data_IF_087680830503
#
_entry.id   IF_087680830503
#
_cell.length_a   1.000
_cell.length_b   1.000
_cell.length_c   1.000
_cell.angle_alpha   90.00
_cell.angle_beta   90.00
_cell.angle_gamma   90.00
#
_symmetry.space_group_name_H-M   'P 1'
#
loop_
_entity.id
_entity.type
_entity.pdbx_description
1 polymer ?
#
# COMPACT_ATOMS: atom_id res chain seq x y z
N UNK A 1 -23.99 26.66 -28.21
CA UNK A 1 -22.01 27.12 -28.34
C UNK A 1 -22.10 24.91 -27.96
N UNK A 2 -20.97 24.55 -28.56
CA UNK A 2 -20.44 23.39 -28.13
C UNK A 2 -19.78 23.54 -26.67
N UNK A 3 -20.24 22.32 -25.51
CA UNK A 3 -19.84 22.33 -24.63
C UNK A 3 -18.42 22.15 -24.43
N UNK A 4 -17.61 22.59 -23.50
CA UNK A 4 -15.66 22.19 -23.77
C UNK A 4 -15.39 20.96 -23.57
N UNK A 5 -14.74 20.16 -24.08
CA UNK A 5 -14.22 18.96 -23.90
C UNK A 5 -13.21 19.45 -22.46
N UNK A 6 -13.62 18.35 -21.55
CA UNK A 6 -12.61 18.70 -20.48
C UNK A 6 -12.26 17.30 -20.03
N UNK A 7 -10.87 16.72 -20.14
CA UNK A 7 -10.13 15.79 -19.87
C UNK A 7 -10.41 15.38 -18.25
N UNK A 8 -10.44 14.01 -17.88
CA UNK A 8 -10.83 13.53 -16.47
C UNK A 8 -9.41 13.85 -15.70
N UNK A 9 -8.01 13.88 -16.05
CA UNK A 9 -7.04 14.54 -15.54
C UNK A 9 -6.93 16.44 -15.52
N UNK A 10 -8.21 17.16 -16.03
CA UNK A 10 -7.65 18.85 -15.68
C UNK A 10 -8.72 18.63 -14.50
N UNK A 11 -9.98 17.61 -14.89
CA UNK A 11 -11.34 18.28 -13.77
C UNK A 11 -10.80 18.61 -11.92
N UNK A 12 -9.65 18.28 -11.63
CA UNK A 12 -9.52 18.56 -10.18
C UNK A 12 -8.49 20.41 -10.76
N UNK A 13 -8.07 20.48 -11.16
CA UNK A 13 -7.03 21.83 -11.97
C UNK A 13 -8.18 22.62 -11.47
N UNK A 14 -9.65 22.50 -12.59
CA UNK A 14 -10.43 23.91 -13.15
C UNK A 14 -11.52 23.45 -12.08
N UNK A 15 -11.98 22.70 -11.36
CA UNK A 15 -12.33 22.53 -10.02
C UNK A 15 -11.38 23.47 -9.19
N UNK A 16 -10.29 23.29 -8.57
CA UNK A 16 -9.62 24.12 -8.10
C UNK A 16 -9.62 25.65 -8.04
N UNK A 17 -9.62 25.90 -9.66
CA UNK A 17 -9.17 27.67 -10.30
C UNK A 17 -10.92 28.41 -10.13
N UNK A 18 -11.88 27.19 -10.13
CA UNK A 18 -13.34 27.82 -10.22
C UNK A 18 -13.31 28.16 -8.66
N UNK A 19 -13.38 27.25 -8.12
CA UNK A 19 -13.28 27.30 -6.38
C UNK A 19 -12.39 28.88 -5.78
N UNK A 20 -11.38 28.86 -6.16
CA UNK A 20 -10.27 29.72 -6.14
C UNK A 20 -10.99 31.38 -6.42
N UNK A 21 -11.77 31.48 -8.03
CA UNK A 21 -12.09 32.70 -8.06
C UNK A 21 -13.73 33.16 -7.66
N UNK A 22 -13.80 32.31 -6.70
CA UNK A 22 -15.17 32.49 -5.93
C UNK A 22 -14.82 33.68 -5.20
N UNK A 23 -16.34 34.56 -4.87
CA UNK A 23 -16.40 35.65 -3.96
C UNK A 23 -16.60 34.76 -2.80
N UNK A 24 -16.23 35.37 -1.39
CA UNK A 24 -16.16 34.74 0.03
C UNK A 24 -17.73 34.05 0.06
N UNK A 25 -17.27 32.75 0.68
CA UNK A 25 -18.82 32.09 0.80
C UNK A 25 -18.99 32.96 2.13
N UNK A 26 -20.21 32.68 2.36
CA UNK A 26 -21.22 32.87 3.64
C UNK A 26 -20.71 32.33 5.15
N UNK A 27 -20.29 32.55 5.60
CA UNK A 27 -19.37 32.03 7.17
C UNK A 27 -20.63 31.09 7.42
N UNK A 28 -22.06 31.39 7.35
CA UNK A 28 -23.06 30.66 7.84
C UNK A 28 -23.45 29.31 6.85
N UNK A 29 -22.33 29.00 5.74
CA UNK A 29 -22.89 28.00 4.84
C UNK A 29 -21.79 26.67 5.29
N UNK A 30 -20.87 26.68 6.80
CA UNK A 30 -20.26 26.28 7.02
C UNK A 30 -19.44 25.64 5.68
N UNK A 31 -18.70 24.22 6.22
CA UNK A 31 -18.15 23.17 5.19
C UNK A 31 -18.81 22.86 3.74
N UNK A 32 -17.86 23.20 2.64
CA UNK A 32 -18.95 22.97 1.56
C UNK A 32 -17.81 22.00 0.25
N UNK A 33 -18.28 20.76 -0.04
CA UNK A 33 -17.46 19.44 0.11
C UNK A 33 -17.97 19.41 -2.00
N UNK A 34 -16.91 19.51 -2.28
CA UNK A 34 -16.68 19.63 -3.76
C UNK A 34 -16.63 18.07 -4.27
N UNK A 35 -17.39 17.50 -4.29
CA UNK A 35 -17.54 15.54 -4.73
C UNK A 35 -17.68 15.47 -5.93
N UNK A 36 -16.31 14.77 -6.48
CA UNK A 36 -16.69 14.27 -7.52
C UNK A 36 -16.78 12.57 -7.10
N UNK A 37 -18.08 12.23 -7.89
CA UNK A 37 -18.43 10.83 -7.79
C UNK A 37 -17.78 9.82 -8.51
N UNK A 38 -18.43 8.83 -8.80
CA UNK A 38 -17.69 7.54 -9.86
C UNK A 38 -17.68 7.62 -10.95
N UNK A 39 -18.61 7.85 -11.54
CA UNK A 39 -19.29 8.71 -12.63
C UNK A 39 -17.78 9.52 -13.43
N UNK A 40 -17.21 10.46 -12.55
CA UNK A 40 -16.19 11.64 -13.03
C UNK A 40 -17.12 12.94 -12.60
N UNK A 41 -17.98 12.77 -12.58
CA UNK A 41 -19.24 14.20 -12.55
C UNK A 41 -19.17 14.51 -10.92
N UNK A 42 -18.52 16.42 -10.96
CA UNK A 42 -18.57 17.05 -9.77
C UNK A 42 -19.77 17.80 -9.14
N UNK A 43 -20.61 17.33 -8.01
CA UNK A 43 -21.27 18.07 -6.56
C UNK A 43 -20.91 18.43 -6.05
N UNK A 44 -21.55 19.53 -5.38
CA UNK A 44 -21.68 20.32 -4.30
C UNK A 44 -22.48 19.39 -3.04
N UNK A 45 -21.62 19.12 -2.28
CA UNK A 45 -22.27 18.90 -1.04
C UNK A 45 -22.37 19.69 0.29
N UNK A 46 -23.56 20.00 0.86
CA UNK A 46 -23.39 20.94 2.17
C UNK A 46 -24.44 20.18 3.17
N UNK A 47 -24.42 20.91 4.24
CA UNK A 47 -25.11 20.09 5.84
C UNK A 47 -26.66 20.76 5.26
N UNK A 48 -27.61 19.88 5.22
CA UNK A 48 -29.17 20.34 5.38
C UNK A 48 -29.30 21.57 6.05
N UNK A 49 -29.03 21.32 7.32
CA UNK A 49 -28.91 22.64 8.06
C UNK A 49 -29.43 24.42 7.38
N UNK A 50 -28.46 24.41 5.68
CA UNK A 50 -28.45 25.55 5.31
C UNK A 50 -29.28 25.88 4.14
N UNK A 51 -30.45 24.44 3.98
CA UNK A 51 -31.31 24.30 2.80
C UNK A 51 -32.33 25.93 2.50
N UNK A 52 -32.75 26.07 3.77
CA UNK A 52 -33.88 27.54 3.75
C UNK A 52 -32.94 28.69 3.64
N UNK A 53 -31.91 28.89 3.78
CA UNK A 53 -31.13 30.45 3.86
C UNK A 53 -30.92 30.47 1.90
N UNK A 54 -31.42 31.82 1.57
CA UNK A 54 -31.23 32.40 0.59
C UNK A 54 -30.26 33.24 -0.40
N UNK A 55 -29.53 33.38 1.16
CA UNK A 55 -27.84 33.83 0.86
C UNK A 55 -27.11 32.52 0.50
N UNK A 56 -26.32 31.60 1.23
CA UNK A 56 -26.24 30.07 1.09
C UNK A 56 -26.69 29.56 -0.37
N UNK A 57 -28.28 29.66 -0.51
CA UNK A 57 -28.55 28.85 -1.83
C UNK A 57 -28.10 29.95 -3.12
N UNK A 58 -27.78 30.83 -2.86
CA UNK A 58 -27.69 31.83 -4.14
C UNK A 58 -26.03 31.88 -4.36
N UNK A 59 -25.26 31.49 -3.14
CA UNK A 59 -23.63 31.81 -3.23
C UNK A 59 -23.30 29.88 -3.88
N UNK A 60 -24.39 28.78 -3.87
CA UNK A 60 -24.01 27.76 -3.99
C UNK A 60 -24.38 27.77 -5.31
N UNK A 61 -25.63 28.45 -5.61
CA UNK A 61 -25.85 28.49 -7.59
C UNK A 61 -24.94 29.18 -7.83
N UNK A 62 -24.47 30.24 -7.71
CA UNK A 62 -23.07 30.36 -8.33
C UNK A 62 -22.10 29.58 -8.55
N UNK A 63 -21.86 29.14 -7.50
CA UNK A 63 -20.42 28.07 -7.71
C UNK A 63 -21.28 26.70 -8.77
N UNK A 64 -22.18 26.13 -8.91
CA UNK A 64 -22.68 25.21 -9.24
C UNK A 64 -22.58 25.76 -10.83
N UNK A 65 -22.90 26.99 -11.04
CA UNK A 65 -23.15 26.84 -11.96
C UNK A 65 -21.73 27.87 -12.75
N UNK A 66 -20.70 28.23 -12.16
CA UNK A 66 -19.56 28.01 -12.51
C UNK A 66 -18.99 26.68 -12.74
N UNK A 67 -19.16 26.24 -12.08
CA UNK A 67 -18.79 24.26 -12.23
C UNK A 67 -18.73 24.16 -13.47
N UNK A 68 -20.51 24.01 -13.72
CA UNK A 68 -20.77 23.30 -14.94
C UNK A 68 -20.32 24.00 -16.46
N UNK A 69 -19.99 25.63 -15.99
CA UNK A 69 -19.19 26.11 -17.10
C UNK A 69 -17.55 25.57 -17.43
N UNK A 70 -16.93 25.67 -16.54
CA UNK A 70 -15.17 25.14 -16.59
C UNK A 70 -15.53 23.44 -16.75
N UNK A 71 -16.19 22.64 -15.84
CA UNK A 71 -16.37 21.17 -16.09
C UNK A 71 -17.20 20.51 -17.54
N UNK A 72 -17.61 21.35 -17.91
CA UNK A 72 -18.51 20.60 -19.49
C UNK A 72 -19.52 19.72 -19.28
N UNK A 73 -18.86 18.36 -19.34
CA UNK A 73 -19.94 17.10 -19.70
C UNK A 73 -19.64 16.35 -18.10
N UNK A 74 -18.44 16.51 -17.37
CA UNK A 74 -18.54 16.70 -15.90
C UNK A 74 -19.16 17.49 -14.67
N UNK A 75 -19.37 18.71 -15.42
CA UNK A 75 -20.43 19.35 -14.54
C UNK A 75 -21.97 19.02 -14.41
N UNK A 76 -22.33 19.11 -13.29
CA UNK A 76 -23.91 18.24 -13.56
C UNK A 76 -24.84 19.65 -13.51
N UNK A 77 -26.01 19.56 -13.94
CA UNK A 77 -26.71 21.09 -14.33
C UNK A 77 -26.93 21.69 -12.86
N UNK A 78 -27.31 22.74 -12.86
CA UNK A 78 -27.36 23.97 -11.78
C UNK A 78 -28.64 22.88 -10.99
N UNK A 79 -29.63 22.68 -11.47
CA UNK A 79 -30.39 21.70 -10.48
C UNK A 79 -30.43 20.73 -9.72
N UNK A 80 -29.20 19.90 -10.17
CA UNK A 80 -28.77 18.71 -9.76
C UNK A 80 -27.31 18.86 -9.25
N UNK A 81 -26.78 19.91 -9.15
CA UNK A 81 -25.12 20.19 -9.01
C UNK A 81 -25.17 20.38 -6.94
N UNK A 82 -25.92 20.56 -6.88
CA UNK A 82 -26.25 21.24 -5.30
C UNK A 82 -26.98 19.61 -4.38
N UNK A 83 -26.08 18.87 -3.68
CA UNK A 83 -26.95 18.02 -2.50
C UNK A 83 -26.95 18.63 -1.71
N UNK A 84 -27.82 18.74 -0.91
CA UNK A 84 -28.17 19.27 0.37
C UNK A 84 -28.12 17.43 1.65
N UNK A 85 -27.25 17.18 2.79
CA UNK A 85 -26.91 16.04 3.00
C UNK A 85 -27.07 16.35 4.48
N UNK A 86 -27.47 15.26 5.14
CA UNK A 86 -27.08 15.02 6.77
C UNK A 86 -25.78 15.36 7.27
N UNK A 87 -25.35 15.63 8.50
CA UNK A 87 -23.81 15.48 8.70
C UNK A 87 -23.29 14.03 8.95
N UNK A 88 -24.40 13.33 9.77
CA UNK A 88 -23.40 11.96 9.14
C UNK A 88 -23.06 11.44 7.80
N UNK A 89 -24.08 11.86 6.90
CA UNK A 89 -23.43 11.62 5.33
C UNK A 89 -22.13 12.52 5.09
N UNK A 90 -22.02 13.61 5.43
CA UNK A 90 -20.67 14.72 5.06
C UNK A 90 -19.64 13.61 6.42
N UNK A 91 -19.82 13.62 7.31
CA UNK A 91 -18.80 13.09 7.74
C UNK A 91 -18.61 11.23 7.33
N UNK A 92 -18.56 10.78 6.50
CA UNK A 92 -19.13 9.83 5.70
C UNK A 92 -18.19 9.37 4.82
N UNK A 93 -18.42 10.53 3.97
CA UNK A 93 -17.43 11.20 3.00
C UNK A 93 -16.27 12.11 3.35
N UNK A 94 -15.76 12.07 4.56
CA UNK A 94 -14.66 13.09 5.15
C UNK A 94 -13.25 12.16 4.59
N UNK A 95 -12.99 11.22 4.34
CA UNK A 95 -11.98 9.76 3.87
C UNK A 95 -11.03 10.83 2.54
N UNK A 96 -10.17 11.26 3.25
CA UNK A 96 -9.09 11.72 1.96
C UNK A 96 -10.22 12.73 1.52
N UNK A 97 -10.34 13.92 2.18
CA UNK A 97 -10.82 14.98 1.73
C UNK A 97 -9.12 16.34 1.76
N UNK A 98 -9.27 16.99 0.58
CA UNK A 98 -8.58 17.92 0.46
C UNK A 98 -9.24 19.47 0.70
N UNK A 99 -8.76 20.41 1.78
CA UNK A 99 -8.77 21.71 1.19
C UNK A 99 -8.34 22.88 0.35
N UNK A 100 -8.87 23.69 -0.46
CA UNK A 100 -8.57 24.42 -1.48
C UNK A 100 -8.60 25.80 -0.98
N UNK A 101 -9.49 26.13 -0.27
CA UNK A 101 -9.28 27.31 0.70
C UNK A 101 -10.68 27.11 1.84
N UNK A 102 -10.30 28.05 2.92
CA UNK A 102 -11.03 27.81 4.31
C UNK A 102 -12.59 27.40 3.85
N UNK A 103 -12.75 26.37 4.84
CA UNK A 103 -14.43 25.37 4.63
C UNK A 103 -14.96 25.40 3.39
N UNK A 104 -13.32 25.03 1.93
CA UNK A 104 -14.01 24.35 0.97
C UNK A 104 -13.04 22.90 0.46
N UNK A 105 -13.83 21.76 0.57
CA UNK A 105 -12.76 20.78 0.47
C UNK A 105 -13.14 19.59 -0.80
N UNK A 106 -12.52 19.00 -1.25
CA UNK A 106 -12.31 18.48 -2.68
C UNK A 106 -12.18 17.14 -1.87
N UNK A 107 -13.20 16.01 -2.18
CA UNK A 107 -13.43 14.75 -1.90
C UNK A 107 -13.79 13.86 -3.21
N UNK A 108 -12.77 12.85 -3.34
CA UNK A 108 -12.80 11.55 -4.35
C UNK A 108 -13.82 10.45 -4.00
N UNK A 109 -14.76 10.27 -4.68
CA UNK A 109 -15.47 8.50 -4.49
C UNK A 109 -15.01 7.91 -5.26
N UNK A 110 -13.95 7.04 -4.77
CA UNK A 110 -13.34 5.70 -5.83
C UNK A 110 -14.45 4.64 -5.19
N UNK A 111 -14.43 3.55 -5.59
CA UNK A 111 -14.51 2.33 -5.90
C UNK A 111 -13.13 1.10 -5.39
N UNK A 112 -12.14 1.83 -5.81
CA UNK A 112 -11.08 1.15 -5.86
C UNK A 112 -10.21 1.88 -5.57
N UNK A 113 -8.99 1.90 -4.85
CA UNK A 113 -7.37 2.66 -4.87
C UNK A 113 -7.90 3.62 -3.83
N UNK A 114 -8.75 3.34 -2.56
CA UNK A 114 -9.38 4.35 -1.82
C UNK A 114 -8.10 4.42 -0.85
N UNK A 115 -7.40 3.16 -0.49
CA UNK A 115 -6.30 2.85 0.25
C UNK A 115 -5.08 4.12 -0.01
N UNK A 116 -4.96 4.01 -0.79
CA UNK A 116 -3.34 5.04 -1.45
C UNK A 116 -3.26 6.41 -1.16
N UNK A 117 -4.66 7.06 -0.30
CA UNK A 117 -4.52 7.74 -0.53
C UNK A 117 -4.61 8.57 1.49
N UNK A 118 -3.91 7.48 1.98
CA UNK A 118 -3.74 7.99 3.13
C UNK A 118 -2.83 6.97 4.09
N UNK A 119 -1.95 7.50 4.84
CA UNK A 119 -0.98 6.74 5.36
C UNK A 119 -1.04 6.30 7.11
N UNK A 120 -0.77 5.05 7.35
CA UNK A 120 -1.23 4.37 9.15
C UNK A 120 -0.16 4.94 9.45
N UNK A 121 0.21 5.13 10.91
CA UNK A 121 0.50 5.35 11.78
C UNK A 121 1.84 4.03 12.00
N UNK A 122 3.07 4.15 11.92
CA UNK A 122 4.04 2.89 12.08
C UNK A 122 3.44 2.00 13.57
N UNK A 123 3.29 0.77 13.46
CA UNK A 123 3.06 -0.10 14.64
C UNK A 123 3.82 0.25 15.98
N UNK A 124 3.25 0.35 16.35
CA UNK A 124 3.53 0.49 18.38
C UNK A 124 4.86 -0.28 18.43
N UNK A 125 6.30 0.82 19.29
CA UNK A 125 7.34 0.39 19.57
C UNK A 125 7.04 -0.82 20.50
N UNK A 126 7.75 -1.84 20.55
CA UNK A 126 7.37 -3.06 21.37
C UNK A 126 6.76 -4.37 20.77
N UNK A 127 6.36 -3.93 19.37
CA UNK A 127 5.61 -5.51 18.69
C UNK A 127 7.06 -5.64 17.72
N UNK A 128 6.38 -7.01 16.94
CA UNK A 128 7.21 -6.95 16.09
C UNK A 128 7.62 -6.57 14.68
N UNK A 129 8.96 -6.26 14.59
CA UNK A 129 9.38 -5.56 13.04
C UNK A 129 8.48 -6.26 11.89
N UNK A 130 7.80 -5.53 11.20
CA UNK A 130 7.00 -5.96 9.74
C UNK A 130 7.49 -5.36 8.70
N UNK A 131 7.87 -6.20 8.03
CA UNK A 131 8.35 -5.83 6.53
C UNK A 131 7.32 -6.45 4.97
N UNK A 132 7.08 -5.44 4.31
CA UNK A 132 6.11 -5.64 3.17
C UNK A 132 7.08 -6.07 2.60
N UNK A 133 7.05 -7.21 1.54
CA UNK A 133 7.60 -7.39 0.77
C UNK A 133 6.39 -6.70 -0.81
N UNK A 134 6.96 -5.83 -1.35
CA UNK A 134 5.55 -5.21 -2.78
C UNK A 134 6.27 -5.11 -3.99
N UNK A 135 5.49 -5.39 -4.97
CA UNK A 135 5.88 -5.23 -6.29
C UNK A 135 4.75 -4.36 -7.26
N UNK A 136 4.87 -3.31 -8.13
CA UNK A 136 3.97 -2.98 -8.98
C UNK A 136 3.99 -3.94 -10.35
N UNK A 137 4.67 -4.93 -10.34
CA UNK A 137 4.73 -6.41 -11.24
C UNK A 137 4.54 -7.46 -10.81
N UNK A 138 4.20 -8.47 -11.18
CA UNK A 138 3.91 -9.50 -10.79
C UNK A 138 5.34 -10.43 -11.56
N UNK A 139 5.74 -11.72 -10.58
CA UNK A 139 6.66 -12.77 -10.98
C UNK A 139 7.85 -12.21 -10.57
N UNK A 140 8.22 -10.81 -9.91
CA UNK A 140 9.97 -10.91 -9.85
C UNK A 140 9.85 -11.10 -8.07
N UNK A 141 9.57 -12.37 -7.92
CA UNK A 141 10.71 -13.40 -6.62
C UNK A 141 10.06 -13.04 -5.36
N UNK A 142 9.04 -12.33 -5.10
CA UNK A 142 8.49 -11.60 -3.58
C UNK A 142 8.14 -13.05 -2.82
N UNK A 143 7.45 -14.22 -3.47
CA UNK A 143 6.95 -15.20 -2.62
C UNK A 143 8.44 -15.88 -1.94
N UNK A 144 9.49 -16.62 -3.56
CA UNK A 144 10.91 -17.08 -3.01
C UNK A 144 11.57 -15.93 -1.79
N UNK A 145 11.54 -14.80 -1.95
CA UNK A 145 12.22 -13.74 -1.12
C UNK A 145 11.21 -13.93 0.07
N UNK A 146 10.34 -13.80 0.47
CA UNK A 146 9.60 -14.04 1.56
C UNK A 146 10.29 -15.63 2.12
N UNK A 147 10.22 -16.82 1.67
CA UNK A 147 10.75 -17.62 2.12
C UNK A 147 12.12 -17.75 2.45
N UNK A 148 13.00 -17.12 1.27
CA UNK A 148 14.59 -17.04 2.09
C UNK A 148 14.92 -16.34 3.22
N UNK A 149 14.13 -14.95 3.99
CA UNK A 149 13.70 -14.10 4.57
C UNK A 149 13.56 -15.38 5.89
N UNK A 150 12.55 -15.50 5.58
CA UNK A 150 11.91 -16.75 7.13
C UNK A 150 12.99 -17.69 7.65
N UNK A 151 13.50 -18.22 6.71
CA UNK A 151 14.75 -19.07 6.87
C UNK A 151 16.06 -18.53 6.90
N UNK A 152 16.46 -17.18 6.84
CA UNK A 152 17.50 -16.94 7.11
C UNK A 152 17.65 -16.03 8.36
N UNK A 153 16.10 -15.40 9.19
CA UNK A 153 15.87 -15.10 10.73
C UNK A 153 15.81 -16.59 11.45
N UNK A 154 15.15 -17.37 10.73
CA UNK A 154 15.00 -18.57 11.95
C UNK A 154 16.23 -19.05 11.99
N UNK A 155 17.10 -19.37 11.18
CA UNK A 155 18.34 -19.61 11.51
C UNK A 155 19.17 -18.95 12.75
N UNK A 156 19.45 -17.71 12.49
CA UNK A 156 19.67 -16.83 13.05
C UNK A 156 19.07 -16.55 14.79
N UNK A 157 18.15 -17.26 15.01
CA UNK A 157 17.57 -18.19 16.13
C UNK A 157 16.06 -16.92 16.19
N UNK A 158 15.13 -16.14 15.38
CA UNK A 158 14.16 -15.26 15.37
C UNK A 158 12.87 -16.34 14.87
N UNK A 159 11.79 -16.05 15.61
CA UNK A 159 10.46 -16.28 15.67
C UNK A 159 9.97 -15.25 14.20
N UNK A 160 9.66 -15.81 13.25
CA UNK A 160 9.22 -15.49 12.03
C UNK A 160 7.51 -15.47 11.54
N UNK A 161 6.46 -14.73 11.62
CA UNK A 161 5.18 -14.97 11.14
C UNK A 161 5.19 -14.60 9.44
N UNK A 162 4.78 -15.07 8.32
CA UNK A 162 5.10 -14.99 7.11
C UNK A 162 3.34 -15.17 7.15
N UNK A 163 2.66 -14.01 6.39
CA UNK A 163 1.09 -13.33 5.67
C UNK A 163 1.65 -13.52 4.15
N UNK A 164 0.71 -14.62 3.47
CA UNK A 164 0.22 -14.53 2.03
C UNK A 164 -0.99 -13.78 1.76
N UNK A 165 -0.50 -12.47 1.42
CA UNK A 165 -1.70 -11.97 1.28
C UNK A 165 -2.14 -11.12 0.03
N UNK A 166 -0.92 -12.15 -1.03
CA UNK A 166 -1.61 -12.69 -2.23
C UNK A 166 -2.89 -13.65 -2.75
N UNK A 167 -3.87 -13.06 -2.39
CA UNK A 167 -5.05 -13.68 -1.93
C UNK A 167 -5.99 -14.30 -3.48
N UNK A 168 -5.81 -13.43 -4.42
CA UNK A 168 -6.28 -13.52 -6.13
C UNK A 168 -5.16 -15.20 -7.03
N UNK A 169 -3.63 -14.70 -6.19
CA UNK A 169 -2.93 -15.66 -7.13
C UNK A 169 -1.91 -15.93 -5.82
N UNK A 170 -2.30 -16.89 -4.65
CA UNK A 170 -1.62 -17.54 -3.86
C UNK A 170 -0.42 -18.71 -4.00
N UNK A 171 0.66 -18.06 -4.15
CA UNK A 171 1.96 -18.88 -4.57
C UNK A 171 2.92 -19.17 -3.22
N UNK A 172 2.92 -18.27 -2.73
CA UNK A 172 4.24 -18.58 -1.35
C UNK A 172 3.87 -20.29 -0.49
N UNK A 173 2.52 -20.08 0.23
CA UNK A 173 1.76 -21.25 0.87
C UNK A 173 2.01 -22.28 -0.04
N UNK A 174 2.05 -22.61 -1.46
CA UNK A 174 1.88 -23.88 -2.06
C UNK A 174 3.22 -24.06 -1.83
N UNK A 175 4.23 -23.03 -2.19
CA UNK A 175 5.68 -23.13 -2.06
C UNK A 175 6.65 -23.93 -1.44
N UNK A 176 5.85 -23.43 -0.46
CA UNK A 176 6.47 -23.50 1.31
C UNK A 176 6.13 -24.65 2.11
N UNK A 177 4.78 -24.71 2.03
CA UNK A 177 4.02 -25.95 2.50
C UNK A 177 3.67 -27.43 2.00
N UNK A 178 4.16 -28.24 2.30
CA UNK A 178 3.53 -29.59 1.90
C UNK A 178 2.10 -29.31 1.92
N UNK A 179 1.66 -30.08 1.34
CA UNK A 179 0.03 -29.99 1.11
C UNK A 179 -0.73 -30.69 2.81
N UNK A 180 0.26 -31.99 3.10
CA UNK A 180 -0.16 -32.51 4.37
C UNK A 180 -0.14 -31.63 5.89
N UNK A 181 0.99 -30.03 5.52
CA UNK A 181 1.18 -29.71 6.40
C UNK A 181 0.21 -28.46 6.37
N UNK A 182 -0.77 -27.75 4.99
CA UNK A 182 -1.37 -26.92 5.32
C UNK A 182 -1.85 -26.77 6.10
N UNK A 183 -2.32 -25.72 7.17
CA UNK A 183 -3.69 -25.46 8.35
C UNK A 183 -5.14 -25.65 8.08
N UNK A 184 -6.12 -26.07 8.64
CA UNK A 184 -7.48 -25.99 8.59
C UNK A 184 -7.86 -24.20 7.72
N UNK A 185 -7.35 -23.62 8.26
CA UNK A 185 -8.08 -21.95 7.62
C UNK A 185 -6.65 -21.21 7.13
N UNK A 186 -7.05 -20.36 6.57
CA UNK A 186 -6.08 -19.77 5.69
C UNK A 186 -6.50 -18.32 6.04
N UNK A 187 -5.92 -17.00 5.74
CA UNK A 187 -6.49 -15.82 5.69
C UNK A 187 -7.70 -15.15 5.47
N UNK A 188 -7.83 -16.01 3.84
CA UNK A 188 -9.10 -15.83 3.37
C UNK A 188 -10.71 -16.30 4.33
N UNK A 189 -10.37 -17.48 4.95
CA UNK A 189 -11.39 -18.05 5.88
C UNK A 189 -11.16 -17.04 6.71
N UNK A 190 -10.02 -16.68 7.67
CA UNK A 190 -10.36 -15.53 8.47
C UNK A 190 -11.05 -14.39 8.19
N UNK A 191 -11.19 -13.88 7.21
CA UNK A 191 -11.62 -12.24 6.58
C UNK A 191 -13.58 -12.47 6.41
N UNK A 192 -13.65 -13.99 6.21
CA UNK A 192 -15.38 -14.26 5.95
C UNK A 192 -15.72 -15.07 7.04
N UNK A 193 -14.95 -14.91 8.65
CA UNK A 193 -15.67 -15.36 9.37
C UNK A 193 -15.64 -13.97 10.21
N UNK A 194 -15.16 -13.13 10.02
CA UNK A 194 -14.93 -12.26 10.79
C UNK A 194 -16.16 -10.88 10.11
N UNK A 195 -16.28 -11.67 9.12
CA UNK A 195 -17.82 -10.68 8.56
C UNK A 195 -19.59 -11.27 9.60
N UNK A 196 -19.03 -12.37 10.45
CA UNK A 196 -20.37 -12.93 11.43
C UNK A 196 -19.38 -12.73 12.28
N UNK A 197 -18.49 -12.39 13.02
CA UNK A 197 -17.94 -12.68 14.23
C UNK A 197 -16.99 -13.31 14.76
N UNK A 198 -16.79 -14.43 13.82
CA UNK A 198 -16.11 -15.79 14.25
C UNK A 198 -14.96 -15.69 14.17
N UNK A 199 -14.04 -14.50 13.41
CA UNK A 199 -12.80 -14.26 13.07
C UNK A 199 -11.58 -15.01 14.13
N UNK A 200 -11.75 -15.00 15.23
CA UNK A 200 -11.19 -15.10 16.45
C UNK A 200 -11.05 -17.01 16.38
N UNK A 201 -11.93 -18.02 16.56
CA UNK A 201 -12.19 -18.84 16.78
C UNK A 201 -11.31 -19.78 15.81
N UNK A 202 -10.88 -19.10 14.60
CA UNK A 202 -10.06 -19.93 13.62
C UNK A 202 -8.76 -19.41 13.68
N UNK A 203 -7.96 -18.82 14.80
CA UNK A 203 -6.44 -18.02 14.34
C UNK A 203 -5.66 -19.48 14.99
N UNK A 204 -6.28 -19.69 15.83
CA UNK A 204 -5.20 -21.39 16.75
C UNK A 204 -5.07 -22.13 15.61
N UNK A 205 -5.69 -22.20 14.50
CA UNK A 205 -5.42 -23.67 13.00
C UNK A 205 -5.10 -22.52 12.11
N UNK A 206 -4.94 -21.33 11.96
CA UNK A 206 -4.90 -20.91 10.35
C UNK A 206 -2.81 -20.94 10.20
N UNK A 207 -2.04 -21.29 11.00
CA UNK A 207 -0.24 -20.93 10.32
C UNK A 207 -0.31 -22.56 10.79
N UNK A 208 0.73 -22.62 10.09
CA UNK A 208 1.77 -23.78 9.58
C UNK A 208 3.48 -23.73 9.92
N UNK A 209 4.23 -24.67 10.26
CA UNK A 209 5.42 -24.65 10.10
C UNK A 209 6.10 -25.46 8.78
N UNK A 210 6.62 -24.38 8.02
CA UNK A 210 7.77 -25.29 6.55
C UNK A 210 8.45 -26.44 7.59
N UNK A 211 8.49 -27.56 6.79
CA UNK A 211 9.43 -28.67 7.19
C UNK A 211 11.16 -28.69 7.46
N UNK A 212 11.60 -27.14 6.83
CA UNK A 212 13.15 -26.87 7.04
C UNK A 212 13.26 -25.83 8.38
N UNK A 213 12.31 -25.58 8.69
CA UNK A 213 12.29 -25.22 10.32
C UNK A 213 12.21 -25.60 11.49
N UNK A 214 12.33 -27.05 11.26
CA UNK A 214 12.24 -28.03 12.06
C UNK A 214 13.78 -28.20 13.37
N UNK A 215 15.00 -28.04 12.18
CA UNK A 215 15.91 -27.83 12.49
C UNK A 215 16.70 -26.90 12.74
N UNK A 216 15.86 -25.55 13.28
CA UNK A 216 16.78 -24.24 13.96
C UNK A 216 16.13 -23.73 15.12
N UNK A 217 17.01 -22.88 15.31
CA UNK A 217 16.62 -22.24 16.79
C UNK A 217 15.45 -21.55 16.87
N UNK A 218 15.28 -20.85 15.80
CA UNK A 218 13.98 -19.82 15.71
C UNK A 218 12.59 -20.54 15.40
N UNK A 219 11.66 -20.08 15.28
CA UNK A 219 10.59 -20.67 14.71
C UNK A 219 9.74 -19.91 13.40
N UNK A 220 9.07 -20.49 12.67
CA UNK A 220 8.51 -20.47 11.34
C UNK A 220 6.84 -20.59 11.21
N UNK A 221 6.33 -19.33 10.98
CA UNK A 221 4.66 -19.94 10.96
C UNK A 221 4.22 -18.76 9.78
N UNK A 222 3.35 -19.94 8.84
CA UNK A 222 3.16 -19.80 7.78
C UNK A 222 1.64 -19.22 8.01
N UNK A 223 1.05 -17.82 7.74
CA UNK A 223 -0.47 -17.78 7.24
C UNK A 223 -0.85 -18.19 6.18
N UNK A 224 -1.40 -19.23 5.70
CA UNK A 224 -1.71 -18.98 3.79
C UNK A 224 -2.84 -18.42 3.74
N UNK A 225 -3.07 -18.22 2.56
CA UNK A 225 -3.87 -17.01 1.90
C UNK A 225 -5.17 -18.17 1.88
N UNK A 226 -5.27 -19.47 1.64
CA UNK A 226 -6.24 -20.46 2.01
C UNK A 226 -5.65 -21.73 2.73
N UNK A 227 -6.96 -22.06 3.83
CA UNK A 227 -6.54 -23.39 4.45
C UNK A 227 -7.11 -24.72 3.41
N UNK A 228 -6.80 -25.91 4.29
CA UNK A 228 -6.42 -26.86 3.29
C UNK A 228 -7.29 -27.30 2.70
N UNK A 229 -8.89 -26.72 2.78
CA UNK A 229 -9.96 -26.78 2.00
C UNK A 229 -10.14 -25.78 1.16
N UNK A 230 -9.80 -25.68 0.03
CA UNK A 230 -10.27 -24.67 -1.07
C UNK A 230 -11.70 -24.80 -2.20
N UNK A 231 -12.24 -25.48 -2.16
CA UNK A 231 -13.79 -26.03 -2.90
C UNK A 231 -14.46 -24.65 -2.82
N UNK A 232 -14.43 -23.94 -2.16
CA UNK A 232 -15.26 -22.65 -1.82
C UNK A 232 -14.48 -21.27 -2.10
N UNK A 233 -13.37 -21.53 -2.44
CA UNK A 233 -12.52 -20.28 -2.32
C UNK A 233 -12.82 -19.52 -2.78
N UNK A 234 -13.23 -19.45 -4.38
CA UNK A 234 -13.93 -18.03 -5.31
C UNK A 234 -14.70 -17.35 -4.58
N UNK A 235 -15.56 -18.34 -3.73
CA UNK A 235 -17.18 -17.93 -2.86
C UNK A 235 -16.99 -16.71 -2.02
N UNK A 236 -15.43 -17.17 -1.03
CA UNK A 236 -14.81 -16.67 0.05
C UNK A 236 -14.27 -15.02 -0.28
N UNK A 237 -13.32 -15.37 -1.63
CA UNK A 237 -12.40 -14.39 -1.99
C UNK A 237 -13.80 -13.40 -2.35
N UNK A 238 -14.56 -13.45 -3.12
CA UNK A 238 -15.54 -12.42 -3.26
C UNK A 238 -16.03 -11.40 -2.28
N UNK A 239 -15.99 -12.17 -0.91
CA UNK A 239 -16.35 -11.19 0.24
C UNK A 239 -15.21 -10.66 1.06
N UNK A 240 -13.95 -10.97 1.09
CA UNK A 240 -12.71 -10.31 1.83
C UNK A 240 -13.07 -9.39 1.36
N UNK A 241 -13.17 -8.61 0.18
CA UNK A 241 -13.03 -6.91 -0.07
C UNK A 241 -14.85 -6.56 0.52
N UNK A 242 -15.35 -6.90 1.16
CA UNK A 242 -16.65 -6.21 1.41
C UNK A 242 -16.11 -5.20 2.49
N UNK A 243 -16.60 -4.07 2.66
CA UNK A 243 -16.44 -2.75 3.42
C UNK A 243 -17.86 -3.13 4.21
N UNK A 244 -17.77 -3.36 5.86
CA UNK A 244 -18.84 -2.97 6.23
C UNK A 244 -18.61 -1.63 6.86
N UNK A 245 -19.84 -0.97 6.84
CA UNK A 245 -19.56 0.63 7.60
C UNK A 245 -19.22 0.44 8.85
N UNK A 246 -18.50 -0.54 9.35
CA UNK A 246 -18.50 -0.32 10.45
C UNK A 246 -16.98 -0.84 10.83
N UNK A 247 -16.48 -1.78 9.92
CA UNK A 247 -15.11 -2.28 9.56
C UNK A 247 -14.22 -2.43 8.67
N UNK A 248 -13.83 -1.36 7.70
CA UNK A 248 -13.27 -1.29 6.25
C UNK A 248 -12.20 -2.42 6.40
N UNK A 249 -11.40 -2.39 5.10
CA UNK A 249 -10.74 -3.65 4.91
C UNK A 249 -9.44 -3.59 5.70
N UNK A 250 -9.15 -2.32 5.55
CA UNK A 250 -7.50 -2.57 6.19
C UNK A 250 -7.52 -2.27 7.84
N UNK A 251 -9.15 -1.98 8.63
CA UNK A 251 -9.37 -1.95 9.89
C UNK A 251 -9.18 -3.74 10.59
N UNK A 252 -10.09 -4.66 9.26
CA UNK A 252 -10.09 -5.85 9.22
C UNK A 252 -8.36 -6.83 8.93
N UNK A 253 -7.41 -5.75 8.57
CA UNK A 253 -6.16 -6.52 8.27
C UNK A 253 -5.46 -6.55 9.43
N UNK A 254 -5.58 -4.75 9.98
CA UNK A 254 -4.74 -4.84 11.30
C UNK A 254 -5.37 -5.76 12.30
N UNK A 255 -6.80 -6.08 12.63
CA UNK A 255 -7.24 -6.72 13.60
C UNK A 255 -6.55 -8.06 13.71
N UNK A 256 -7.06 -8.95 12.13
CA UNK A 256 -5.96 -10.38 11.72
C UNK A 256 -4.57 -10.19 12.35
N UNK A 257 -3.69 -8.93 11.67
CA UNK A 257 -2.46 -9.04 11.84
C UNK A 257 -2.32 -9.22 13.52
N UNK A 258 -2.70 -7.93 14.17
CA UNK A 258 -2.90 -8.31 15.73
C UNK A 258 -2.97 -9.68 16.58
N UNK A 259 -4.35 -10.00 15.85
CA UNK A 259 -4.61 -11.60 16.62
C UNK A 259 -3.34 -12.63 16.26
N UNK A 260 -3.08 -12.88 14.92
CA UNK A 260 -1.60 -13.82 14.31
C UNK A 260 -0.44 -13.23 15.91
N UNK A 261 0.13 -11.99 15.35
CA UNK A 261 1.13 -11.39 16.36
C UNK A 261 0.75 -12.13 17.61
N UNK A 262 -0.32 -11.91 18.90
CA UNK A 262 -0.46 -12.17 19.82
C UNK A 262 -0.68 -13.80 20.26
N UNK A 263 -1.01 -14.44 18.83
CA UNK A 263 -0.24 -16.23 18.74
C UNK A 263 0.50 -16.92 18.69
N UNK A 264 1.12 -16.09 17.26
CA UNK A 264 2.47 -16.78 17.61
C UNK A 264 3.90 -16.30 18.25
N UNK A 265 3.32 -14.67 18.71
CA UNK A 265 4.61 -14.02 19.60
C UNK A 265 6.26 -13.39 18.09
N UNK A 266 5.87 -13.60 16.87
CA UNK A 266 6.65 -13.78 16.46
C UNK A 266 8.00 -12.38 16.89
N UNK A 267 9.13 -12.57 16.66
CA UNK A 267 10.26 -10.71 16.24
C UNK A 267 9.83 -10.21 14.88
N UNK A 268 9.71 -10.76 14.03
CA UNK A 268 9.70 -10.54 12.85
C UNK A 268 8.46 -10.95 11.82
N UNK A 269 7.38 -10.10 11.12
CA UNK A 269 6.34 -10.30 10.50
C UNK A 269 6.55 -10.18 8.75
N UNK A 270 6.58 -10.68 8.30
CA UNK A 270 6.81 -10.95 6.59
C UNK A 270 5.61 -10.97 6.06
N UNK A 271 4.72 -9.81 5.71
CA UNK A 271 4.01 -9.64 4.18
C UNK A 271 4.22 -9.66 3.05
N UNK A 272 4.12 -10.96 2.40
CA UNK A 272 3.75 -10.41 1.02
C UNK A 272 2.40 -10.07 0.37
N UNK A 273 3.10 -8.96 0.00
CA UNK A 273 1.80 -8.23 -0.65
C UNK A 273 1.16 -8.55 -2.05
N UNK A 274 0.38 -8.13 -2.36
CA UNK A 274 -0.20 -8.45 -4.01
C UNK A 274 0.50 -7.64 -4.99
N UNK A 275 0.61 -7.68 -6.16
CA UNK A 275 1.19 -7.53 -6.92
C UNK A 275 0.01 -5.94 -7.40
N UNK A 276 0.81 -4.61 -8.13
CA UNK A 276 -0.28 -3.98 -8.82
C UNK A 276 -0.37 -2.73 -7.63
N UNK A 277 -1.36 -1.97 -8.51
CA UNK A 277 -2.30 -0.87 -7.52
C UNK A 277 -3.41 -1.36 -7.43
N UNK A 278 -3.44 -2.01 -6.34
CA UNK A 278 -4.43 -2.59 -5.99
C UNK A 278 -4.85 -2.03 -4.42
N UNK A 279 -5.85 -2.17 -4.00
CA UNK A 279 -5.97 -1.48 -2.10
C UNK A 279 -5.87 -2.54 -0.87
N UNK A 280 -5.52 -3.70 -1.94
CA UNK A 280 -4.82 -4.32 -0.50
C UNK A 280 -3.33 -4.36 -0.29
N UNK A 281 -2.66 -3.78 -1.47
CA UNK A 281 -1.47 -3.76 -1.50
C UNK A 281 -1.33 -2.35 -0.93
N UNK A 282 -2.41 -1.60 -1.24
CA UNK A 282 -2.06 -0.26 -0.24
C UNK A 282 -2.21 -0.50 1.07
N UNK A 283 -3.16 -0.75 1.42
CA UNK A 283 -2.96 -1.59 3.05
C UNK A 283 -1.73 -1.66 3.64
N UNK A 284 -1.31 -2.26 2.78
CA UNK A 284 0.06 -3.59 3.33
C UNK A 284 1.30 -2.73 3.10
N UNK A 285 0.97 -1.52 2.31
CA UNK A 285 2.19 -0.62 1.91
C UNK A 285 2.21 0.69 2.94
N UNK A 286 0.38 1.04 2.92
CA UNK A 286 1.06 2.33 3.56
C UNK A 286 0.10 2.18 5.47
N UNK A 287 -0.19 1.39 5.72
CA UNK A 287 -1.20 1.47 7.19
C UNK A 287 -0.12 0.07 7.97
N UNK A 288 0.15 -1.06 7.53
CA UNK A 288 0.55 -1.62 8.65
C UNK A 288 2.03 -2.40 8.43
N UNK A 289 3.02 -1.67 7.65
CA UNK A 289 4.43 -1.85 7.40
C UNK A 289 5.23 -0.85 7.96
N UNK A 290 5.96 -1.42 8.87
CA UNK A 290 7.26 -0.46 9.44
C UNK A 290 8.37 -0.19 8.38
N UNK A 291 8.17 -1.39 7.50
CA UNK A 291 9.45 -1.27 6.49
C UNK A 291 8.88 -1.56 5.51
N UNK A 292 9.16 -1.04 3.91
CA UNK A 292 8.44 -1.53 2.79
C UNK A 292 9.58 -2.22 1.76
N UNK A 293 9.46 -3.17 1.09
CA UNK A 293 11.06 -3.78 0.15
C UNK A 293 10.01 -3.55 -1.42
N UNK A 294 10.53 -3.05 -2.14
CA UNK A 294 10.25 -2.22 -3.16
C UNK A 294 10.98 -3.22 -3.99
N UNK A 295 10.26 -4.36 -4.77
CA UNK A 295 11.17 -4.89 -5.52
C UNK A 295 10.52 -4.62 -7.30
N UNK A 296 11.60 -4.39 -7.68
CA UNK A 296 11.74 -3.95 -9.46
C UNK A 296 12.87 -4.55 -10.29
N UNK A 297 12.71 -4.55 -11.73
CA UNK A 297 13.36 -5.05 -12.61
C UNK A 297 13.91 -3.87 -12.93
N UNK A 298 15.17 -3.87 -13.88
CA UNK A 298 15.82 -2.33 -14.71
C UNK A 298 14.92 -2.47 -15.73
N UNK A 299 13.45 -1.93 -15.92
CA UNK A 299 12.38 -2.20 -17.14
C UNK A 299 11.57 -0.84 -17.12
N UNK A 300 11.82 -0.10 -18.67
CA UNK A 300 10.61 1.20 -18.28
C UNK A 300 9.23 1.30 -17.83
N UNK A 301 8.67 -0.27 -17.83
CA UNK A 301 7.57 -0.44 -17.49
C UNK A 301 7.12 -0.90 -15.89
N UNK A 302 8.25 -0.67 -15.07
CA UNK A 302 8.22 -0.68 -13.75
C UNK A 302 8.85 0.79 -13.67
N UNK A 303 9.50 1.25 -13.75
CA UNK A 303 9.83 2.65 -13.32
C UNK A 303 8.62 3.86 -13.71
N UNK A 304 8.12 3.12 -14.40
CA UNK A 304 6.59 3.92 -15.35
C UNK A 304 5.54 3.88 -14.34
N UNK A 305 5.50 2.71 -13.60
CA UNK A 305 4.56 2.03 -12.86
C UNK A 305 4.48 3.08 -11.33
N UNK A 306 6.07 2.64 -10.96
CA UNK A 306 6.21 3.23 -9.27
C UNK A 306 6.38 4.86 -9.64
N UNK A 307 6.47 4.87 -10.65
CA UNK A 307 6.56 6.58 -11.02
C UNK A 307 5.34 7.44 -10.62
N UNK A 308 4.11 6.53 -11.16
CA UNK A 308 2.51 6.59 -11.03
C UNK A 308 2.11 6.82 -9.27
N UNK A 309 2.87 5.62 -9.03
CA UNK A 309 2.74 5.27 -8.07
C UNK A 309 2.92 6.56 -6.48
N UNK A 310 4.63 7.32 -7.15
CA UNK A 310 5.52 8.06 -5.91
C UNK A 310 4.70 9.27 -6.57
N UNK A 311 4.41 9.61 -7.93
CA UNK A 311 3.57 11.13 -7.96
C UNK A 311 2.43 11.44 -7.36
N UNK A 312 1.52 10.19 -6.85
CA UNK A 312 0.06 10.28 -6.32
C UNK A 312 0.44 10.13 -4.72
N UNK A 313 1.57 9.59 -4.39
CA UNK A 313 2.32 10.13 -3.10
C UNK A 313 2.00 11.77 -2.61
N UNK A 314 3.13 11.46 -3.60
CA UNK A 314 3.59 13.94 -3.71
C UNK A 314 2.29 14.83 -3.55
N UNK A 315 1.62 14.47 -4.92
CA UNK A 315 0.83 15.24 -5.11
C UNK A 315 -0.43 14.99 -3.81
N UNK A 316 -0.24 14.35 -3.19
CA UNK A 316 -1.67 14.69 -1.90
C UNK A 316 -1.24 14.42 -0.45
N UNK A 317 0.48 14.56 -0.32
CA UNK A 317 1.02 15.34 0.53
C UNK A 317 1.54 14.03 1.58
N UNK A 318 1.81 12.76 0.85
CA UNK A 318 2.38 11.66 1.39
C UNK A 318 3.14 10.83 1.66
N UNK A 319 4.35 11.89 0.62
CA UNK A 319 5.44 11.25 0.48
C UNK A 319 6.52 11.59 1.48
N UNK A 320 6.47 12.46 2.57
CA UNK A 320 7.21 12.49 3.96
C UNK A 320 6.55 11.84 4.86
N UNK A 321 5.39 11.27 4.58
CA UNK A 321 5.05 10.12 5.47
C UNK A 321 5.28 8.83 5.59
N UNK A 322 5.83 7.98 4.07
CA UNK A 322 6.33 6.99 3.96
C UNK A 322 7.58 6.47 3.23
N UNK A 323 8.32 7.62 2.87
CA UNK A 323 9.47 7.60 2.60
C UNK A 323 10.21 7.27 3.18
N UNK A 324 10.42 7.14 4.36
CA UNK A 324 11.80 6.65 5.44
C UNK A 324 11.46 5.22 5.42
N UNK A 325 10.16 4.98 5.28
CA UNK A 325 10.03 3.06 5.12
C UNK A 325 9.94 2.54 3.83
N UNK A 326 10.63 2.89 2.73
CA UNK A 326 10.66 2.45 1.56
C UNK A 326 12.24 1.98 1.15
N UNK A 327 12.45 0.81 1.00
CA UNK A 327 13.96 0.39 0.08
C UNK A 327 13.88 -0.18 -1.04
N UNK A 328 14.30 -0.08 -2.61
CA UNK A 328 14.40 -0.61 -3.21
C UNK A 328 14.88 -2.29 -3.58
N UNK A 329 15.06 -2.71 -4.00
CA UNK A 329 15.37 -4.55 -4.66
C UNK A 329 15.17 -4.52 -5.53
N UNK A 330 16.50 -4.84 -6.38
CA UNK A 330 17.15 -4.98 -8.01
C UNK A 330 16.49 -6.52 -7.44
N UNK A 331 15.30 -7.17 -8.10
CA UNK A 331 15.04 -8.52 -8.64
C UNK A 331 15.26 -8.88 -9.70
N UNK A 332 15.92 -10.32 -9.69
CA UNK A 332 16.30 -11.01 -10.96
C UNK A 332 17.53 -10.16 -11.30
N UNK A 333 18.64 -9.99 -10.91
CA UNK A 333 19.58 -9.17 -11.35
C UNK A 333 20.12 -10.23 -12.29
N UNK A 334 20.70 -10.09 -13.68
CA UNK A 334 21.50 -10.73 -14.64
C UNK A 334 22.61 -11.50 -13.92
N UNK A 335 22.92 -12.55 -14.58
CA UNK A 335 24.27 -13.44 -14.27
C UNK A 335 25.39 -12.56 -15.40
N UNK A 336 25.12 -11.99 -16.33
CA UNK A 336 25.71 -11.05 -17.34
C UNK A 336 25.55 -10.21 -17.53
N UNK A 337 26.21 -9.19 -17.55
CA UNK A 337 27.06 -7.88 -17.68
C UNK A 337 25.95 -7.11 -16.15
N UNK A 338 26.55 -7.79 -14.81
CA UNK A 338 25.62 -7.60 -13.78
C UNK A 338 25.68 -5.86 -13.45
N UNK A 339 27.01 -5.39 -13.69
CA UNK A 339 27.75 -4.43 -13.06
C UNK A 339 26.93 -3.16 -13.92
N UNK A 340 26.76 -3.72 -15.09
CA UNK A 340 25.98 -2.75 -15.81
C UNK A 340 24.56 -2.66 -15.81
N UNK A 341 24.03 -3.15 -15.14
CA UNK A 341 22.69 -3.60 -15.20
C UNK A 341 22.37 -3.30 -13.83
N UNK A 342 23.47 -3.54 -12.80
CA UNK A 342 23.01 -2.49 -11.58
C UNK A 342 23.08 -0.81 -11.53
N UNK A 343 24.21 -0.45 -12.07
CA UNK A 343 24.33 0.84 -12.39
C UNK A 343 23.54 1.75 -13.15
N UNK A 344 22.90 1.33 -14.44
CA UNK A 344 21.84 1.34 -14.43
C UNK A 344 20.37 1.91 -13.65
N UNK A 345 20.36 0.45 -12.85
CA UNK A 345 19.33 0.02 -12.03
C UNK A 345 18.83 1.03 -10.64
N UNK A 346 20.54 1.01 -10.34
CA UNK A 346 20.64 2.39 -9.16
C UNK A 346 19.99 3.87 -10.01
N UNK A 347 20.83 3.95 -11.10
CA UNK A 347 20.53 5.46 -11.44
C UNK A 347 18.87 5.72 -11.92
N UNK A 348 17.64 4.66 -12.60
CA UNK A 348 16.55 4.45 -12.81
C UNK A 348 16.22 5.30 -11.13
N UNK A 349 16.49 4.22 -10.00
CA UNK A 349 15.98 4.25 -8.51
C UNK A 349 16.17 5.75 -7.79
N UNK A 350 17.32 6.00 -7.95
CA UNK A 350 17.95 7.19 -7.65
C UNK A 350 16.95 8.59 -8.19
N UNK A 351 16.46 8.74 -9.66
CA UNK A 351 15.82 9.49 -10.78
C UNK A 351 14.04 9.47 -10.16
N UNK A 352 13.94 8.23 -9.77
CA UNK A 352 12.79 8.05 -9.13
C UNK A 352 12.67 9.27 -7.88
N UNK A 353 13.20 8.45 -6.72
CA UNK A 353 13.44 8.61 -5.48
C UNK A 353 13.24 10.67 -5.69
N UNK A 354 14.47 10.55 -5.97
CA UNK A 354 14.78 12.36 -5.99
C UNK A 354 13.57 13.05 -6.55
N UNK A 355 12.94 12.65 -7.53
CA UNK A 355 12.24 13.45 -8.25
C UNK A 355 10.43 13.57 -7.47
N UNK A 356 10.47 12.69 -6.53
CA UNK A 356 9.12 12.37 -5.90
C UNK A 356 9.21 11.92 -4.37
N UNK A 357 10.29 11.86 -3.68
CA UNK A 357 10.57 11.46 -2.58
C UNK A 357 11.73 12.32 -1.69
N UNK A 358 12.50 12.89 -2.48
CA UNK A 358 13.56 13.53 -1.80
C UNK A 358 13.30 14.80 -1.66
N UNK A 359 13.63 15.41 -0.61
CA UNK A 359 13.93 16.97 -0.35
C UNK A 359 14.35 17.62 -1.58
N UNK A 360 14.31 18.98 -1.96
CA UNK A 360 14.87 19.88 -2.86
C UNK A 360 15.54 20.33 -1.85
N UNK A 361 16.84 19.84 -1.85
CA UNK A 361 18.07 20.96 -1.03
C UNK A 361 19.02 21.96 -1.84
N UNK A 362 18.54 23.18 -1.12
CA UNK A 362 19.47 24.44 -1.78
C UNK A 362 20.86 24.39 -1.47
N UNK A 363 21.26 23.82 -0.51
CA UNK A 363 22.80 23.62 -0.66
C UNK A 363 22.99 22.21 -0.03
N UNK A 364 24.49 21.88 -0.02
CA UNK A 364 24.50 20.46 0.23
C UNK A 364 25.11 20.67 1.64
N UNK A 365 25.05 21.72 2.64
CA UNK A 365 25.22 21.68 4.08
C UNK A 365 24.06 21.96 5.20
N UNK A 366 23.00 21.97 4.12
CA UNK A 366 21.69 21.68 5.57
C UNK A 366 21.46 20.04 6.24
N UNK A 367 22.17 19.79 7.05
CA UNK A 367 22.24 18.78 7.79
C UNK A 367 20.48 17.98 7.81
N UNK A 368 19.58 18.48 8.04
CA UNK A 368 18.55 18.21 8.35
C UNK A 368 17.35 17.98 7.02
N UNK A 369 17.84 17.55 5.65
CA UNK A 369 17.50 17.33 4.52
C UNK A 369 16.73 15.66 4.51
N UNK A 370 16.15 15.27 4.04
CA UNK A 370 15.69 13.41 3.62
C UNK A 370 16.12 13.89 1.86
N UNK A 371 17.41 13.84 1.59
CA UNK A 371 17.95 13.89 0.64
C UNK A 371 19.52 12.98 0.24
N UNK A 372 19.66 12.62 -0.63
CA UNK A 372 21.08 11.58 -0.77
C UNK A 372 21.46 11.67 -2.53
N UNK A 373 22.74 11.48 -2.37
CA UNK A 373 23.30 11.79 -3.60
C UNK A 373 23.89 9.93 -4.26
N UNK A 374 23.56 10.37 -5.27
CA UNK A 374 23.51 8.86 -6.35
C UNK A 374 24.38 7.78 -5.55
N UNK A 375 25.69 7.63 -5.01
CA UNK A 375 26.58 6.93 -4.97
C UNK A 375 26.52 6.57 -3.33
N UNK A 376 25.05 7.35 -2.96
CA UNK A 376 25.08 6.82 -0.94
C UNK A 376 24.75 5.80 -0.96
N UNK A 377 25.55 5.13 0.20
CA UNK A 377 25.68 3.58 0.80
C UNK A 377 24.04 3.81 1.89
N UNK A 378 23.59 2.37 1.60
CA UNK A 378 22.18 2.36 2.48
C UNK A 378 20.99 2.99 2.47
N UNK A 379 21.00 4.16 0.79
CA UNK A 379 20.07 5.29 0.75
C UNK A 379 18.88 4.52 0.18
N UNK A 380 18.17 4.87 0.53
CA UNK A 380 16.38 4.58 -0.05
C UNK A 380 16.18 3.73 -1.58
N UNK A 381 16.84 4.27 -2.23
CA UNK A 381 17.17 4.02 -3.63
C UNK A 381 18.65 3.11 -3.65
N UNK A 382 19.24 2.89 -2.74
CA UNK A 382 20.80 2.02 -3.80
C UNK A 382 19.79 0.79 -3.14
N UNK A 383 19.95 -0.38 -3.90
CA UNK A 383 19.38 -1.22 -3.98
C UNK A 383 19.49 -2.43 -3.22
N UNK A 384 18.54 -3.26 -2.21
CA UNK A 384 19.45 -4.46 -2.41
C UNK A 384 18.96 -5.75 -3.26
N UNK A 385 20.00 -5.93 -3.62
CA UNK A 385 20.38 -7.19 -4.70
C UNK A 385 19.92 -8.64 -5.03
N UNK A 386 19.12 -9.15 -5.92
CA UNK A 386 19.02 -10.49 -5.76
C UNK A 386 19.23 -10.95 -7.27
N UNK A 387 20.56 -11.86 -7.17
CA UNK A 387 20.52 -12.32 -8.49
C UNK A 387 19.66 -13.57 -8.95
N UNK A 388 19.54 -13.25 -10.31
CA UNK A 388 18.49 -14.48 -11.14
C UNK A 388 19.92 -16.27 -11.08
N UNK A 389 18.99 -17.00 -10.19
CA UNK A 389 19.24 -17.96 -10.77
C UNK A 389 18.36 -19.62 -11.05
N UNK A 390 19.10 -20.02 -11.59
CA UNK A 390 18.61 -21.35 -12.32
C UNK A 390 17.74 -22.00 -11.29
N UNK A 391 18.20 -22.50 -10.63
CA UNK A 391 17.93 -23.41 -9.02
C UNK A 391 16.65 -22.67 -8.46
N UNK A 392 16.73 -21.21 -8.25
CA UNK A 392 15.03 -20.59 -7.90
C UNK A 392 13.92 -20.25 -9.24
N UNK A 393 14.33 -20.34 -10.54
CA UNK A 393 13.60 -19.34 -11.45
C UNK A 393 12.78 -20.56 -11.60
N UNK A 394 13.55 -22.08 -11.55
CA UNK A 394 12.58 -23.64 -12.49
C UNK A 394 11.20 -23.45 -11.46
N UNK A 395 10.55 -23.11 -10.81
CA UNK A 395 9.05 -23.34 -10.12
C UNK A 395 10.09 -24.55 -9.25
N UNK A 396 11.43 -24.33 -8.65
CA UNK A 396 11.94 -25.28 -7.66
C UNK A 396 10.88 -24.91 -6.34
N UNK A 397 10.63 -26.01 -5.75
CA UNK A 397 9.61 -26.31 -4.67
C UNK A 397 10.75 -25.93 -3.54
N UNK A 398 10.18 -24.56 -2.31
CA UNK A 398 10.72 -24.09 -1.84
C UNK A 398 10.95 -24.97 -0.11
N UNK A 399 10.02 -26.06 -0.37
CA UNK A 399 9.57 -27.61 0.64
C UNK A 399 11.84 -27.65 1.04
N UNK A 400 12.59 -27.40 0.44
CA UNK A 400 14.10 -27.88 0.47
C UNK A 400 15.21 -26.57 0.39
N UNK A 401 14.67 -25.31 0.88
CA UNK A 401 16.31 -24.39 0.92
C UNK A 401 17.25 -24.84 1.46
N UNK A 402 17.97 -24.63 -0.02
CA UNK A 402 19.56 -25.08 0.31
C UNK A 402 20.45 -23.89 0.88
N UNK A 403 21.10 -24.22 1.82
CA UNK A 403 22.51 -22.78 2.37
C UNK A 403 23.24 -22.34 1.10
N UNK A 404 23.54 -23.30 0.03
CA UNK A 404 24.22 -22.96 -1.38
C UNK A 404 23.44 -22.24 -2.36
N UNK A 405 21.84 -22.43 -2.65
CA UNK A 405 21.58 -22.14 -3.78
C UNK A 405 20.82 -20.68 -2.81
N UNK A 406 20.70 -20.66 -1.64
CA UNK A 406 20.29 -19.17 -0.82
C UNK A 406 21.56 -18.24 -0.93
N UNK A 407 22.67 -18.64 -0.77
CA UNK A 407 23.86 -17.82 -1.25
C UNK A 407 24.32 -17.52 -2.30
N UNK A 408 24.42 -18.12 -3.53
CA UNK A 408 24.50 -17.83 -4.64
C UNK A 408 23.68 -16.25 -5.04
N UNK A 409 22.18 -16.67 -4.86
CA UNK A 409 21.22 -15.86 -5.24
C UNK A 409 20.71 -14.66 -4.18
N UNK A 410 21.02 -14.75 -2.94
CA UNK A 410 20.38 -13.68 -1.86
C UNK A 410 21.75 -13.28 -0.80
N UNK A 411 22.90 -13.51 -1.02
CA UNK A 411 24.26 -13.43 -0.36
C UNK A 411 24.44 -11.72 0.37
N UNK A 412 23.96 -10.96 -1.08
CA UNK A 412 24.21 -9.66 -0.68
C UNK A 412 22.76 -8.97 -0.24
N UNK A 413 22.16 -9.38 -1.04
CA UNK A 413 20.72 -9.16 -0.14
C UNK A 413 20.45 -9.39 1.31
N UNK A 414 20.50 -10.36 1.55
CA UNK A 414 20.74 -10.91 3.31
C UNK A 414 21.38 -10.04 4.21
N UNK A 415 22.98 -10.00 3.48
CA UNK A 415 23.63 -9.09 4.70
C UNK A 415 23.46 -7.90 4.50
N UNK A 416 22.37 -6.79 3.39
CA UNK A 416 22.14 -5.61 3.55
C UNK A 416 20.98 -5.59 4.28
N UNK A 417 20.02 -6.69 3.90
CA UNK A 417 18.46 -6.61 4.90
C UNK A 417 18.92 -6.44 6.36
N UNK A 418 20.03 -7.54 6.88
CA UNK A 418 20.45 -7.23 8.55
C UNK A 418 21.32 -6.09 9.03
N UNK A 419 21.47 -5.31 7.77
CA UNK A 419 21.81 -4.09 8.24
C UNK A 419 20.51 -3.02 8.61
N UNK A 420 19.34 -3.00 7.39
CA UNK A 420 18.28 -2.45 7.70
C UNK A 420 17.48 -2.58 8.70
N UNK A 421 17.59 -4.11 9.13
CA UNK A 421 16.72 -4.19 10.27
C UNK A 421 17.21 -3.88 11.77
N UNK A 422 18.50 -4.32 11.67
CA UNK A 422 19.58 -3.74 12.71
C UNK A 422 19.44 -1.94 12.72
N UNK A 423 19.42 -1.49 12.39
CA UNK A 423 18.93 0.07 12.01
C UNK A 423 17.36 0.72 12.71
N UNK A 424 16.37 -0.17 12.01
CA UNK A 424 15.17 -0.13 12.53
C UNK A 424 14.69 -0.88 13.73
N UNK A 425 15.46 -1.08 14.47
CA UNK A 425 15.01 -2.01 15.65
C UNK A 425 15.49 -0.16 16.85
N UNK A 426 14.80 -0.25 18.01
CA UNK A 426 14.78 0.23 19.19
C UNK A 426 16.66 0.05 19.64
N UNK A 427 17.01 1.41 20.08
CA UNK A 427 17.99 1.09 20.51
C UNK A 427 17.60 0.46 21.94
N UNK A 428 18.06 -0.48 22.47
CA UNK A 428 17.98 -1.05 23.79
C UNK A 428 18.89 0.17 24.83
N UNK A 429 17.88 1.27 25.56
CA UNK A 429 18.38 1.78 26.43
C UNK A 429 18.39 0.94 28.14
#
# INVERSE_FOLDING_TARGET
MRKPIVPFDDIWKNVVNAAQALEPIPDALGDVYLVRNLYGTVRISVSDAVEGDESCLAALQRLARRLHEVLGAHGVLQENGILFVTDAFLKSIQGGKREVRPNVYLVDRLVTASDWWTVGEPPFPGKAARYTLYSVKGGVGRSTTAAVLAWHLARNGKRVLVMDLDLESPGLSSAVLEPDRRPDYGITDWFVEALVGQGEQVIGRMTAAPRWAQDFDGDVRIAPAHGRESGEYLAKLGRVYMDTDVDPWPVRLHRLLMSLENECTPDVVLLESRSGLHDIAAATVTDVAAHVLLFATDSESNWTDYRILFRHWQQHDLAEQIRERLSIVSALTPEFDTERYLQRFQEGAWDLFRDHLYDDVEAPDSADGFSFDLDDDDAPHDPLVIHWTRGLAAGASLHDLKHSTVSLAYASFLDRFDRLARAGSPREQ
#
